data_IF_912321331763
#
_entry.id   IF_912321331763
#
_cell.length_a   1.000
_cell.length_b   1.000
_cell.length_c   1.000
_cell.angle_alpha   90.00
_cell.angle_beta   90.00
_cell.angle_gamma   90.00
#
_symmetry.space_group_name_H-M   'P 1'
#
loop_
_entity.id
_entity.type
_entity.pdbx_description
1 polymer ?
#
# COMPACT_ATOMS: atom_id res chain seq x y z
N UNK A 1 11.48 -6.65 -8.36
CA UNK A 1 11.96 -5.54 -9.34
C UNK A 1 12.80 -4.68 -8.97
N UNK A 2 12.69 -3.79 -8.48
CA UNK A 2 13.21 -2.51 -8.59
C UNK A 2 15.30 -2.65 -8.02
N UNK A 3 14.89 -3.56 -6.79
CA UNK A 3 16.66 -4.02 -6.22
C UNK A 3 17.13 -5.05 -7.65
N UNK A 4 16.50 -5.93 -8.85
CA UNK A 4 16.57 -6.54 -9.61
C UNK A 4 16.71 -5.93 -11.27
N UNK A 5 16.61 -4.66 -11.34
CA UNK A 5 16.49 -3.46 -12.26
C UNK A 5 17.48 -2.50 -11.47
N UNK A 6 18.30 -2.75 -10.82
CA UNK A 6 19.34 -1.54 -10.03
C UNK A 6 18.47 -0.42 -9.06
N UNK A 7 17.20 -0.27 -9.11
CA UNK A 7 16.52 0.64 -9.02
C UNK A 7 16.56 0.89 -7.28
N UNK A 8 17.85 0.27 -6.50
CA UNK A 8 18.00 0.02 -4.70
C UNK A 8 17.32 1.31 -4.05
N UNK A 9 18.30 2.22 -4.42
CA UNK A 9 18.03 3.40 -4.00
C UNK A 9 16.50 4.01 -4.09
N UNK A 10 15.88 3.35 -4.87
CA UNK A 10 14.58 3.94 -4.55
C UNK A 10 13.68 2.95 -3.70
N UNK A 11 13.79 1.93 -2.84
CA UNK A 11 13.39 1.51 -2.05
C UNK A 11 13.10 2.02 -1.04
N UNK A 12 13.75 2.76 -0.25
CA UNK A 12 13.94 3.72 0.87
C UNK A 12 13.10 4.78 0.86
N UNK A 13 12.22 5.14 -0.22
CA UNK A 13 11.28 5.35 -0.62
C UNK A 13 10.20 5.43 -1.56
N UNK A 14 10.26 4.04 -1.23
CA UNK A 14 8.89 3.32 -1.81
C UNK A 14 8.10 2.81 -0.66
N UNK A 15 6.58 2.97 -0.69
CA UNK A 15 5.39 2.08 -0.14
C UNK A 15 5.37 1.27 -0.92
N UNK A 16 4.84 -0.24 -1.09
CA UNK A 16 4.27 -1.63 -0.91
C UNK A 16 2.77 -1.39 -0.87
N UNK A 17 1.54 -1.55 -1.74
CA UNK A 17 0.58 -1.89 -1.20
C UNK A 17 -0.08 -3.21 -1.57
N UNK A 18 -0.89 -4.00 -0.77
CA UNK A 18 -1.12 -5.39 -1.07
C UNK A 18 -2.72 -5.02 -0.97
N UNK A 19 -3.49 -5.74 -2.37
CA UNK A 19 -4.34 -5.15 -2.26
C UNK A 19 -5.49 -6.64 -2.25
N UNK A 20 -6.43 -6.47 -1.52
CA UNK A 20 -7.71 -7.13 -1.58
C UNK A 20 -8.68 -7.42 -2.84
N UNK A 21 -8.65 -8.23 -3.67
CA UNK A 21 -9.14 -7.62 -5.26
C UNK A 21 -10.57 -8.73 -4.78
N UNK A 22 -10.72 -10.07 -3.83
CA UNK A 22 -11.75 -10.62 -3.88
C UNK A 22 -12.26 -10.31 -2.16
N UNK A 23 -13.94 -10.72 -2.22
CA UNK A 23 -14.33 -10.75 -1.04
C UNK A 23 -13.76 -12.02 -0.55
N UNK A 24 -13.50 -12.28 1.02
CA UNK A 24 -13.10 -13.45 1.95
C UNK A 24 -11.53 -13.35 2.09
N UNK A 25 -11.07 -14.69 2.69
CA UNK A 25 -9.68 -15.00 2.90
C UNK A 25 -9.08 -15.33 1.37
N UNK A 26 -7.43 -14.50 1.30
CA UNK A 26 -7.12 -15.05 0.06
C UNK A 26 -6.30 -16.19 0.49
N UNK A 27 -6.14 -17.07 -0.40
CA UNK A 27 -5.51 -19.04 -0.55
C UNK A 27 -4.09 -18.30 -0.32
N UNK A 28 -3.50 -17.03 0.04
CA UNK A 28 -1.75 -16.59 0.02
C UNK A 28 -2.08 -16.21 1.79
N UNK A 29 -1.01 -16.62 2.39
CA UNK A 29 -0.72 -15.97 3.51
C UNK A 29 -0.30 -14.46 3.45
N UNK A 30 -1.39 -13.63 3.68
CA UNK A 30 -0.76 -12.17 3.64
C UNK A 30 0.12 -12.03 4.64
N UNK A 31 0.14 -12.34 6.16
CA UNK A 31 0.88 -11.35 6.93
C UNK A 31 2.84 -12.13 6.22
N UNK A 32 3.05 -13.51 5.61
CA UNK A 32 4.07 -13.69 5.17
C UNK A 32 4.36 -12.41 3.69
N UNK A 33 3.36 -12.51 3.52
CA UNK A 33 4.25 -11.78 2.30
C UNK A 33 4.18 -10.38 2.37
N UNK A 34 3.70 -9.90 3.92
CA UNK A 34 4.11 -8.54 3.80
C UNK A 34 5.33 -8.92 5.25
N UNK A 35 5.63 -9.45 6.26
CA UNK A 35 6.84 -9.68 6.62
C UNK A 35 8.08 -9.94 5.18
N UNK A 36 7.79 -10.48 4.22
CA UNK A 36 8.73 -10.44 3.10
C UNK A 36 9.28 -9.02 2.30
N UNK A 37 8.07 -8.08 2.37
CA UNK A 37 8.28 -7.24 1.70
C UNK A 37 9.00 -5.71 2.93
N UNK A 38 8.77 -5.82 4.22
CA UNK A 38 9.03 -4.97 4.70
C UNK A 38 10.98 -5.46 4.93
N UNK A 39 11.23 -6.35 4.79
CA UNK A 39 12.88 -6.34 4.67
C UNK A 39 13.16 -5.44 3.85
N UNK A 40 12.86 -4.91 3.10
CA UNK A 40 13.21 -4.20 1.58
C UNK A 40 12.44 -2.71 2.12
N UNK A 41 11.88 -2.43 2.34
CA UNK A 41 11.47 -0.77 2.40
C UNK A 41 11.25 -0.26 4.21
N UNK A 42 11.35 1.20 4.17
CA UNK A 42 11.02 1.43 6.04
C UNK A 42 10.24 0.64 6.39
N UNK A 43 9.78 0.87 7.75
CA UNK A 43 8.51 0.18 8.78
C UNK A 43 7.55 1.65 8.25
N UNK A 44 6.69 0.54 8.29
CA UNK A 44 5.58 1.75 8.28
C UNK A 44 4.95 1.47 6.19
N UNK A 45 6.25 1.15 5.55
CA UNK A 45 5.56 0.97 4.03
C UNK A 45 4.62 0.08 3.11
N UNK A 46 5.23 -0.94 4.19
CA UNK A 46 3.69 -2.04 3.71
C UNK A 46 2.59 -1.61 4.02
N UNK A 47 1.56 -1.61 3.32
CA UNK A 47 0.05 -1.60 3.55
C UNK A 47 -0.75 -2.55 2.61
N UNK A 48 -1.87 -3.14 3.19
CA UNK A 48 -2.60 -4.03 2.88
C UNK A 48 -3.97 -3.35 2.79
N UNK A 49 -4.30 -3.48 1.65
CA UNK A 49 -5.46 -2.40 1.73
C UNK A 49 -6.78 -3.77 2.06
N UNK A 50 -8.14 -3.72 2.22
CA UNK A 50 -8.81 -4.69 2.42
C UNK A 50 -9.83 -4.78 1.40
N UNK A 51 -10.65 -5.75 1.07
CA UNK A 51 -11.46 -5.76 -0.03
C UNK A 51 -12.91 -4.27 0.42
N UNK A 52 -12.38 -3.93 -0.57
CA UNK A 52 -13.99 -2.98 -0.66
C UNK A 52 -15.15 -3.68 -1.80
N UNK A 53 -16.12 -3.13 -1.27
CA UNK A 53 -17.43 -2.95 -2.45
C UNK A 53 -17.35 -2.64 -3.73
N UNK A 54 -17.50 -1.07 -3.27
CA UNK A 54 -17.31 0.01 -4.42
C UNK A 54 -16.29 0.05 -4.90
N UNK A 55 -14.90 -0.18 -4.28
CA UNK A 55 -13.64 -0.29 -5.13
C UNK A 55 -13.79 -1.77 -6.00
N UNK A 56 -14.45 -2.50 -5.66
CA UNK A 56 -13.98 -3.77 -6.94
C UNK A 56 -15.26 -3.37 -8.05
N UNK A 57 -16.69 -2.91 -7.64
CA UNK A 57 -17.14 -2.48 -8.77
C UNK A 57 -16.78 -2.01 -9.63
N UNK A 58 -15.53 -1.43 -9.73
CA UNK A 58 -14.48 -0.70 -11.44
C UNK A 58 -15.02 0.24 -11.64
N UNK A 59 -16.30 1.16 -11.18
CA UNK A 59 -16.67 1.91 -11.77
C UNK A 59 -16.22 3.52 -11.52
N UNK A 60 -16.42 4.55 -11.27
CA UNK A 60 -16.52 5.79 -10.33
C UNK A 60 -15.93 5.35 -8.86
N UNK A 61 -15.09 6.35 -8.62
CA UNK A 61 -14.57 6.10 -7.18
C UNK A 61 -15.31 7.36 -6.23
N UNK A 62 -16.26 6.88 -5.31
CA UNK A 62 -16.84 7.78 -4.69
C UNK A 62 -16.26 7.13 -3.02
N UNK A 63 -16.04 8.68 -2.65
CA UNK A 63 -15.41 8.69 -1.87
C UNK A 63 -16.21 8.21 -0.13
N UNK A 64 -17.05 8.84 -0.39
CA UNK A 64 -18.12 8.06 0.59
C UNK A 64 -19.21 6.90 0.54
N UNK A 65 -18.77 6.17 -0.61
CA UNK A 65 -18.97 5.03 -0.47
C UNK A 65 -18.31 3.75 0.21
N UNK A 66 -16.84 4.38 0.52
CA UNK A 66 -16.11 3.56 1.12
C UNK A 66 -16.21 3.01 2.02
N UNK A 67 -15.94 2.05 1.99
CA UNK A 67 -16.08 0.91 3.67
C UNK A 67 -14.36 1.76 4.93
N UNK A 68 -15.02 1.92 6.01
CA UNK A 68 -14.43 3.06 6.89
C UNK A 68 -13.11 2.34 6.96
N UNK A 69 -12.77 0.95 6.72
CA UNK A 69 -11.59 0.46 6.82
C UNK A 69 -10.61 0.37 5.89
N UNK A 70 -11.38 0.16 4.54
CA UNK A 70 -10.79 0.82 3.21
C UNK A 70 -10.24 2.33 3.57
N UNK A 71 -11.02 3.09 3.68
CA UNK A 71 -10.45 4.44 3.81
C UNK A 71 -9.79 4.91 4.65
N UNK A 72 -9.62 4.16 6.22
CA UNK A 72 -8.47 4.10 7.04
C UNK A 72 -7.14 3.95 6.77
N UNK A 73 -7.19 2.72 5.89
CA UNK A 73 -5.95 2.04 5.36
C UNK A 73 -5.20 3.08 3.72
N UNK A 74 -6.47 3.36 3.40
CA UNK A 74 -5.65 4.69 2.24
C UNK A 74 -5.13 5.76 3.17
N UNK A 75 -5.65 6.87 3.78
CA UNK A 75 -5.22 7.94 4.81
C UNK A 75 -3.88 7.17 5.38
N UNK A 76 -3.91 5.92 6.02
CA UNK A 76 -2.04 5.62 6.53
C UNK A 76 -1.24 5.11 5.13
N UNK A 77 -1.84 5.07 3.96
CA UNK A 77 -0.75 5.03 2.90
C UNK A 77 -0.65 6.35 2.39
N UNK A 78 -1.46 7.55 2.17
CA UNK A 78 -1.26 9.10 1.90
C UNK A 78 0.05 9.46 3.21
N UNK A 79 -0.57 9.22 4.59
CA UNK A 79 0.29 9.97 5.83
C UNK A 79 1.64 9.01 4.98
N UNK A 80 2.20 7.54 4.89
CA UNK A 80 3.41 6.53 4.73
C UNK A 80 4.05 7.63 3.17
N UNK A 81 3.33 7.91 2.37
CA UNK A 81 3.62 8.66 1.18
C UNK A 81 3.86 10.05 1.58
N UNK A 82 3.80 10.62 2.07
CA UNK A 82 3.89 12.22 2.92
C UNK A 82 4.81 12.08 3.62
N UNK A 83 5.28 11.57 4.49
CA UNK A 83 6.75 11.59 4.92
C UNK A 83 8.09 11.95 3.97
N UNK A 84 8.08 11.74 2.47
CA UNK A 84 8.54 12.20 1.61
C UNK A 84 9.29 13.20 1.19
N UNK A 85 8.06 13.97 1.01
CA UNK A 85 7.59 15.16 0.56
C UNK A 85 8.72 16.50 1.44
N UNK A 86 9.09 16.32 2.14
CA UNK A 86 10.12 17.22 2.70
C UNK A 86 11.61 16.94 2.44
N UNK A 87 11.36 15.47 2.47
CA UNK A 87 12.84 15.00 1.82
C UNK A 87 13.15 15.40 0.22
N UNK A 88 12.11 15.58 -0.36
CA UNK A 88 12.31 16.04 -2.02
C UNK A 88 12.21 17.04 -1.69
N UNK A 89 12.10 18.19 -1.24
CA UNK A 89 12.41 19.54 -1.23
C UNK A 89 13.66 20.05 -0.87
N UNK A 90 14.66 19.20 -0.25
CA UNK A 90 16.18 19.27 0.57
C UNK A 90 17.10 18.76 -0.20
N UNK A 91 16.77 18.15 -2.01
CA UNK A 91 17.78 17.63 -2.95
C UNK A 91 17.70 19.08 -3.98
#
# INVERSE_FOLDING_TARGET
WLRQNGYQDLLGRSCVVINHVTPGKPNIDVEDLVQQFERHVPPGRVIVLPWDKHIAAGTEIQLDLLGKTFERRIVELAAALSDDFDRLERR
#
